data_IF_524386960745
#
_entry.id   IF_524386960745
#
_cell.length_a   1.000
_cell.length_b   1.000
_cell.length_c   1.000
_cell.angle_alpha   90.00
_cell.angle_beta   90.00
_cell.angle_gamma   90.00
#
_symmetry.space_group_name_H-M   'P 1'
#
loop_
_entity.id
_entity.type
_entity.pdbx_description
1 polymer ?
#
# COMPACT_ATOMS: atom_id res chain seq x y z
N UNK A 1 48.65 65.93 7.02
CA UNK A 1 48.53 64.45 7.43
C UNK A 1 47.79 64.00 6.24
N UNK A 2 48.28 63.11 5.92
CA UNK A 2 47.28 61.99 4.56
C UNK A 2 47.13 60.81 4.85
N UNK A 3 45.49 60.29 5.19
CA UNK A 3 45.70 59.03 5.44
C UNK A 3 44.95 58.41 4.15
N UNK A 4 45.58 57.19 4.03
CA UNK A 4 45.57 56.41 2.81
C UNK A 4 44.21 55.30 3.02
N UNK A 5 43.31 54.98 2.02
CA UNK A 5 42.79 53.70 2.43
C UNK A 5 43.41 52.44 1.72
N UNK A 6 43.65 51.59 2.49
CA UNK A 6 43.82 50.14 1.57
C UNK A 6 42.67 49.57 1.58
N UNK A 7 42.50 49.25 0.02
CA UNK A 7 41.78 48.39 -0.32
C UNK A 7 42.42 47.00 -0.11
N UNK A 8 41.07 46.18 0.69
CA UNK A 8 40.81 44.54 0.44
C UNK A 8 40.77 44.32 -0.72
N UNK A 9 41.42 43.67 -1.48
CA UNK A 9 41.28 42.69 -2.44
C UNK A 9 41.00 41.25 -1.95
N UNK A 10 39.61 41.10 -2.22
CA UNK A 10 39.32 39.56 -1.69
C UNK A 10 39.34 38.57 -3.31
N UNK A 11 40.41 37.71 -3.63
CA UNK A 11 40.27 36.54 -4.42
C UNK A 11 39.59 35.80 -3.64
N UNK A 12 38.76 35.58 -4.78
CA UNK A 12 37.68 34.40 -4.83
C UNK A 12 38.76 33.03 -6.00
N UNK A 13 38.74 32.20 -4.68
CA UNK A 13 39.65 31.30 -5.87
C UNK A 13 38.50 30.30 -6.11
N UNK A 14 38.07 30.62 -7.19
CA UNK A 14 37.11 29.44 -7.66
C UNK A 14 37.87 28.06 -8.49
N UNK A 15 37.74 26.83 -6.83
CA UNK A 15 38.32 25.27 -7.26
C UNK A 15 37.35 25.21 -8.01
N UNK A 16 37.46 24.90 -9.01
CA UNK A 16 36.48 23.76 -9.89
C UNK A 16 36.27 22.15 -9.82
N UNK A 17 35.38 22.10 -9.14
CA UNK A 17 34.95 20.60 -9.15
C UNK A 17 34.40 20.06 -10.20
N UNK A 18 35.35 19.63 -10.85
CA UNK A 18 34.59 18.85 -12.12
C UNK A 18 33.46 18.21 -11.22
N UNK A 19 32.47 17.98 -11.69
CA UNK A 19 31.10 17.40 -11.42
C UNK A 19 31.52 16.54 -12.38
N UNK A 20 32.16 15.06 -11.99
CA UNK A 20 32.40 13.89 -12.84
C UNK A 20 30.74 13.58 -13.40
N UNK A 21 29.96 14.35 -14.39
CA UNK A 21 28.86 13.91 -15.22
C UNK A 21 28.58 12.31 -15.30
N UNK A 22 28.77 11.52 -14.10
CA UNK A 22 28.38 9.88 -14.81
C UNK A 22 26.60 10.40 -15.39
N UNK A 23 26.45 10.17 -16.69
CA UNK A 23 26.11 9.93 -17.53
C UNK A 23 25.90 8.69 -17.45
N UNK A 24 25.22 8.00 -16.70
CA UNK A 24 24.56 6.89 -17.05
C UNK A 24 23.78 6.78 -17.87
N UNK A 25 23.26 6.67 -19.19
CA UNK A 25 22.20 6.47 -19.95
C UNK A 25 21.97 5.21 -19.51
N UNK A 26 21.51 5.15 -18.05
CA UNK A 26 20.83 4.27 -18.09
C UNK A 26 19.17 4.03 -18.92
N UNK A 27 19.06 2.97 -19.95
CA UNK A 27 17.93 3.31 -20.85
C UNK A 27 16.60 3.21 -19.74
N UNK A 28 16.02 4.15 -19.57
CA UNK A 28 15.00 3.81 -18.80
C UNK A 28 13.95 2.85 -19.65
N UNK A 29 13.83 1.52 -18.79
CA UNK A 29 13.03 0.62 -19.83
C UNK A 29 11.62 1.52 -19.64
N UNK A 30 10.68 1.51 -20.05
CA UNK A 30 9.78 2.13 -20.22
C UNK A 30 9.01 1.41 -19.29
N UNK A 31 8.46 1.70 -18.33
CA UNK A 31 7.73 1.22 -17.30
C UNK A 31 6.51 0.78 -17.59
N UNK A 32 6.40 -0.73 -18.18
CA UNK A 32 5.51 -1.67 -18.60
C UNK A 32 4.13 -0.74 -17.74
N UNK A 33 2.83 -0.74 -18.42
CA UNK A 33 1.20 -0.57 -18.47
C UNK A 33 1.09 -1.65 -17.50
N UNK A 34 0.65 -2.18 -16.35
CA UNK A 34 0.09 -3.75 -15.63
C UNK A 34 -1.16 -3.14 -15.30
N UNK A 35 -2.10 -3.50 -15.90
CA UNK A 35 -3.09 -3.24 -16.24
C UNK A 35 -4.42 -4.87 -15.83
N UNK A 36 -5.15 -4.96 -14.93
CA UNK A 36 -5.91 -6.07 -14.71
C UNK A 36 -6.19 -7.23 -15.14
N UNK A 37 -5.86 -6.85 -16.83
CA UNK A 37 -5.88 -8.17 -18.37
C UNK A 37 -4.44 -8.51 -18.03
N UNK A 38 -3.54 -7.76 -17.49
CA UNK A 38 -1.85 -8.48 -18.28
C UNK A 38 -1.67 -9.82 -17.38
N UNK A 39 -1.16 -10.51 -18.02
CA UNK A 39 -1.06 -11.33 -17.71
C UNK A 39 0.42 -12.37 -16.83
N UNK A 40 0.64 -12.89 -15.67
CA UNK A 40 1.87 -13.47 -14.92
C UNK A 40 1.84 -14.53 -14.62
N UNK A 41 2.95 -15.07 -14.25
CA UNK A 41 2.90 -16.55 -13.79
C UNK A 41 3.18 -16.26 -12.52
N UNK A 42 2.48 -16.55 -11.31
CA UNK A 42 3.00 -16.16 -9.66
C UNK A 42 3.57 -17.73 -9.28
N UNK A 43 4.62 -17.78 -8.27
CA UNK A 43 5.03 -18.84 -7.78
C UNK A 43 4.69 -18.73 -5.94
N UNK A 44 4.42 -19.77 -5.72
CA UNK A 44 4.21 -20.36 -4.21
C UNK A 44 5.59 -20.65 -3.36
N UNK A 45 5.85 -20.01 -2.71
CA UNK A 45 6.91 -20.21 -1.97
C UNK A 45 6.38 -21.32 -0.64
N UNK A 46 6.76 -22.24 -1.01
CA UNK A 46 6.73 -23.25 0.83
C UNK A 46 7.92 -23.14 1.35
N UNK A 47 9.22 -22.89 0.67
CA UNK A 47 10.41 -22.41 1.18
C UNK A 47 11.18 -21.14 0.44
N UNK A 48 12.11 -20.67 1.49
CA UNK A 48 12.54 -19.37 0.60
C UNK A 48 13.87 -19.62 -0.08
N UNK A 49 14.49 -21.05 0.20
CA UNK A 49 15.01 -22.05 -0.39
C UNK A 49 14.91 -23.08 -1.66
N UNK A 50 13.36 -23.03 -1.96
CA UNK A 50 12.92 -23.89 -3.17
C UNK A 50 13.35 -23.21 -4.54
N UNK A 51 13.83 -23.71 -5.14
CA UNK A 51 13.74 -23.66 -6.59
C UNK A 51 12.96 -23.49 -7.51
N UNK A 52 11.86 -23.30 -6.89
CA UNK A 52 10.49 -23.67 -7.37
C UNK A 52 9.79 -22.63 -8.59
N UNK A 53 10.01 -23.37 -9.84
CA UNK A 53 9.75 -22.87 -10.96
C UNK A 53 8.02 -22.18 -10.81
N UNK A 54 8.19 -21.11 -11.64
CA UNK A 54 7.02 -20.41 -11.51
C UNK A 54 5.76 -21.60 -11.84
N UNK A 55 4.66 -21.79 -11.40
CA UNK A 55 4.03 -22.96 -11.60
C UNK A 55 2.69 -23.51 -12.15
N UNK A 56 2.59 -21.97 -12.37
CA UNK A 56 0.89 -21.87 -13.49
C UNK A 56 1.33 -21.85 -15.14
N UNK A 57 0.92 -22.95 -15.11
CA UNK A 57 0.27 -22.98 -16.51
C UNK A 57 -1.20 -23.87 -16.49
N UNK A 58 -2.08 -22.44 -17.25
CA UNK A 58 -2.04 -21.74 -18.15
C UNK A 58 -1.39 -19.90 -16.96
N UNK A 59 -0.94 -19.04 -17.67
CA UNK A 59 -0.59 -17.97 -16.89
C UNK A 59 -1.96 -17.61 -16.68
N UNK A 60 -2.02 -16.88 -15.58
CA UNK A 60 -3.78 -15.67 -14.76
C UNK A 60 -3.49 -14.64 -15.29
N UNK A 61 -4.49 -13.82 -15.47
CA UNK A 61 -4.50 -12.15 -15.44
C UNK A 61 -4.04 -11.80 -14.03
N UNK A 62 -3.82 -10.40 -13.99
CA UNK A 62 -3.16 -9.94 -13.21
C UNK A 62 -4.43 -9.40 -11.87
N UNK A 63 -5.47 -9.21 -12.74
CA UNK A 63 -7.15 -8.90 -11.79
C UNK A 63 -7.72 -10.22 -10.94
N UNK A 64 -7.22 -11.68 -11.83
CA UNK A 64 -7.81 -13.32 -11.12
C UNK A 64 -6.86 -13.42 -9.98
N UNK A 65 -5.47 -12.85 -10.26
CA UNK A 65 -4.34 -13.16 -9.04
C UNK A 65 -4.80 -12.01 -7.48
N UNK A 66 -5.21 -11.38 -7.27
CA UNK A 66 -5.64 -10.36 -6.66
C UNK A 66 -7.15 -11.04 -6.14
N UNK A 67 -7.99 -11.63 -7.17
CA UNK A 67 -9.16 -12.55 -6.69
C UNK A 67 -8.82 -13.53 -6.44
N UNK A 68 -7.80 -14.50 -6.47
CA UNK A 68 -7.09 -15.63 -5.86
C UNK A 68 -6.99 -15.11 -4.48
N UNK A 69 -6.24 -14.55 -3.65
CA UNK A 69 -5.36 -13.65 -3.49
C UNK A 69 -6.43 -13.42 -1.91
N UNK A 70 -7.15 -12.24 -2.38
CA UNK A 70 -8.11 -11.27 -0.95
C UNK A 70 -8.50 -12.58 -0.11
N UNK A 71 -9.39 -13.30 -0.69
CA UNK A 71 -10.17 -14.30 0.41
C UNK A 71 -9.67 -14.97 1.41
N UNK A 72 -8.16 -15.29 0.81
CA UNK A 72 -7.27 -16.00 1.91
C UNK A 72 -6.71 -15.01 2.86
N UNK A 73 -6.43 -14.16 2.24
CA UNK A 73 -5.84 -13.04 3.31
C UNK A 73 -6.90 -11.86 4.01
N UNK A 74 -7.96 -11.97 3.57
CA UNK A 74 -9.01 -10.99 4.16
C UNK A 74 -10.29 -11.87 4.49
N UNK A 75 -10.63 -11.92 5.49
CA UNK A 75 -12.03 -13.09 5.00
C UNK A 75 -13.12 -12.40 4.57
N UNK A 76 -13.62 -13.00 3.59
CA UNK A 76 -14.70 -12.71 2.55
C UNK A 76 -16.23 -12.81 3.90
N UNK A 77 -16.24 -13.01 4.39
CA UNK A 77 -17.52 -12.98 5.26
C UNK A 77 -17.43 -11.48 6.32
N UNK A 78 -16.50 -10.90 6.12
CA UNK A 78 -16.44 -9.68 6.76
C UNK A 78 -17.65 -8.56 5.90
N UNK A 79 -17.55 -9.00 5.44
CA UNK A 79 -18.50 -7.82 4.03
C UNK A 79 -19.77 -7.81 4.78
N UNK A 80 -20.24 -9.17 6.02
CA UNK A 80 -21.51 -9.73 6.02
C UNK A 80 -21.58 -8.62 7.46
N UNK A 81 -20.54 -7.99 8.12
CA UNK A 81 -20.74 -6.50 9.33
C UNK A 81 -20.87 -5.31 8.41
N UNK A 82 -21.42 -4.48 9.66
CA UNK A 82 -21.54 -2.86 8.59
C UNK A 82 -20.61 -2.29 8.00
N UNK A 83 -20.41 -1.93 6.80
CA UNK A 83 -19.57 -1.32 6.26
C UNK A 83 -18.30 -2.50 5.84
N UNK A 84 -17.99 -3.71 6.12
CA UNK A 84 -16.85 -4.54 6.34
C UNK A 84 -16.75 -4.92 5.13
N UNK A 85 -17.14 -4.55 3.95
CA UNK A 85 -16.92 -4.12 1.89
C UNK A 85 -15.57 -3.39 2.30
N UNK A 86 -15.29 -2.53 2.80
CA UNK A 86 -14.55 -1.56 3.51
C UNK A 86 -13.02 -2.01 3.31
N UNK A 87 -13.05 -2.75 4.29
CA UNK A 87 -11.79 -3.33 4.54
C UNK A 87 -11.61 -4.66 3.84
N UNK A 88 -11.85 -5.39 3.12
CA UNK A 88 -12.04 -6.24 1.81
C UNK A 88 -11.69 -4.71 0.94
N UNK A 89 -12.18 -4.19 0.16
CA UNK A 89 -11.37 -2.91 -0.34
C UNK A 89 -10.60 -2.64 -0.21
N UNK A 90 -9.78 -2.27 1.18
CA UNK A 90 -8.64 -2.13 1.49
C UNK A 90 -8.10 -2.77 1.35
N UNK A 91 -8.30 -4.25 1.09
CA UNK A 91 -7.39 -5.44 1.80
C UNK A 91 -6.55 -5.42 -0.16
N UNK A 92 -7.80 -5.34 -0.69
CA UNK A 92 -7.29 -5.51 -1.93
C UNK A 92 -6.65 -4.82 -3.02
N UNK A 93 -6.82 -3.39 -2.53
CA UNK A 93 -5.34 -2.16 -3.09
C UNK A 93 -4.14 -1.97 -2.48
N UNK A 94 -4.27 -2.88 -0.86
CA UNK A 94 -2.84 -3.82 -0.49
C UNK A 94 -2.24 -4.63 -1.65
N UNK A 95 -3.19 -5.79 -1.85
CA UNK A 95 -2.94 -6.37 -2.21
C UNK A 95 -2.17 -6.52 -4.20
N UNK A 96 -3.16 -5.40 -4.45
CA UNK A 96 -3.12 -5.23 -6.05
C UNK A 96 -1.52 -4.28 -5.70
N UNK A 97 -1.15 -3.64 -5.02
CA UNK A 97 0.01 -2.84 -4.62
C UNK A 97 1.18 -3.86 -4.35
N UNK A 98 1.38 -4.57 -3.98
CA UNK A 98 2.06 -5.89 -3.36
C UNK A 98 2.44 -6.37 -5.08
N UNK A 99 1.48 -6.56 -5.23
CA UNK A 99 1.59 -7.32 -6.73
C UNK A 99 2.27 -6.53 -7.78
N UNK A 100 1.49 -5.36 -7.77
CA UNK A 100 2.58 -4.35 -8.37
C UNK A 100 3.78 -4.13 -8.31
N UNK A 101 4.30 -3.98 -7.23
CA UNK A 101 5.60 -3.80 -6.64
C UNK A 101 6.28 -4.81 -7.28
N UNK A 102 5.87 -6.37 -6.83
CA UNK A 102 6.42 -7.80 -7.12
C UNK A 102 7.04 -7.91 -8.75
N UNK A 103 5.52 -7.62 -9.26
CA UNK A 103 5.64 -7.41 -10.34
C UNK A 103 7.27 -6.64 -11.16
N UNK A 104 7.24 -5.96 -10.83
CA UNK A 104 8.35 -4.83 -11.39
C UNK A 104 9.81 -5.31 -10.82
N UNK A 105 9.81 -6.15 -9.96
CA UNK A 105 11.06 -6.78 -8.78
C UNK A 105 11.38 -8.08 -9.38
N UNK A 106 10.27 -8.84 -9.71
CA UNK A 106 10.38 -9.78 -10.43
C UNK A 106 11.34 -10.02 -12.18
N UNK A 107 12.42 -11.04 -11.84
CA UNK A 107 12.62 -11.31 -12.75
C UNK A 107 12.14 -11.85 -14.19
N UNK A 108 12.27 -11.53 -15.02
CA UNK A 108 11.59 -11.84 -16.40
C UNK A 108 11.71 -13.77 -17.05
N UNK A 109 10.94 -14.01 -17.34
CA UNK A 109 11.03 -15.56 -17.42
C UNK A 109 10.44 -15.96 -18.82
N UNK A 110 10.89 -16.28 -19.86
CA UNK A 110 10.75 -16.84 -21.39
C UNK A 110 9.72 -18.14 -21.20
N UNK A 111 8.48 -18.03 -21.91
CA UNK A 111 7.82 -19.58 -21.76
C UNK A 111 7.13 -19.18 -23.74
N UNK A 112 7.33 -20.32 -24.19
CA UNK A 112 7.07 -20.21 -25.48
C UNK A 112 7.17 -19.13 -26.60
N UNK A 113 8.53 -18.00 -26.08
CA UNK A 113 9.02 -17.39 -27.30
C UNK A 113 8.49 -16.25 -26.41
N UNK A 114 7.78 -15.59 -25.21
CA UNK A 114 6.59 -14.91 -24.80
C UNK A 114 7.23 -14.32 -23.22
N UNK A 115 7.28 -12.95 -23.08
CA UNK A 115 8.26 -12.94 -21.66
C UNK A 115 7.21 -12.68 -20.84
N UNK A 116 7.32 -13.13 -19.47
CA UNK A 116 6.65 -12.95 -18.20
C UNK A 116 7.49 -12.63 -17.48
N UNK A 117 6.32 -12.20 -16.17
CA UNK A 117 6.95 -11.79 -14.81
C UNK A 117 6.62 -12.95 -13.96
N UNK A 118 7.08 -12.84 -13.43
CA UNK A 118 7.34 -14.34 -11.66
C UNK A 118 6.91 -13.79 -10.95
N UNK A 119 5.53 -13.67 -10.40
CA UNK A 119 5.38 -13.17 -8.80
C UNK A 119 5.32 -13.83 -7.78
N UNK A 120 5.81 -13.65 -6.73
CA UNK A 120 6.05 -14.07 -5.69
C UNK A 120 4.72 -13.93 -4.66
N UNK A 121 4.01 -15.10 -4.18
CA UNK A 121 2.77 -15.03 -3.31
C UNK A 121 3.67 -14.62 -1.96
N UNK A 122 3.19 -13.65 -1.28
CA UNK A 122 3.88 -13.44 0.00
C UNK A 122 3.09 -14.33 1.35
N UNK A 123 2.12 -15.41 1.01
CA UNK A 123 1.37 -15.82 2.47
C UNK A 123 1.36 -17.70 1.60
N UNK A 124 1.69 -18.11 2.28
CA UNK A 124 1.77 -19.73 2.85
C UNK A 124 0.22 -19.86 2.58
N UNK A 125 -0.77 -18.63 2.77
CA UNK A 125 -2.23 -19.66 2.72
C UNK A 125 -2.92 -19.40 1.66
N UNK A 126 -1.75 -18.86 0.63
CA UNK A 126 -2.23 -18.56 -1.17
C UNK A 126 -1.72 -19.54 -1.55
N UNK A 127 -0.81 -20.40 -0.96
CA UNK A 127 -0.32 -21.65 -1.34
C UNK A 127 -1.35 -23.15 -1.23
N UNK A 128 -2.24 -22.77 0.05
CA UNK A 128 -3.42 -23.85 0.03
C UNK A 128 -4.74 -24.17 -1.35
N UNK A 129 -4.42 -22.73 -1.94
CA UNK A 129 -5.64 -22.39 -2.97
C UNK A 129 -4.97 -22.22 -4.20
N UNK A 130 -3.58 -22.47 -4.49
CA UNK A 130 -3.24 -21.74 -5.94
C UNK A 130 -3.90 -22.86 -6.97
N UNK A 131 -4.49 -24.54 -6.30
CA UNK A 131 -5.55 -25.18 -7.73
C UNK A 131 -6.56 -24.98 -7.90
N UNK A 132 -7.02 -24.07 -6.80
CA UNK A 132 -8.42 -23.52 -7.44
C UNK A 132 -8.55 -22.84 -8.19
N UNK A 133 -9.96 -23.21 -9.31
CA UNK A 133 -10.08 -22.30 -10.63
C UNK A 133 -10.93 -20.98 -10.26
N UNK A 134 -10.42 -19.85 -11.07
CA UNK A 134 -11.28 -18.69 -10.78
C UNK A 134 -12.46 -19.03 -10.35
N UNK A 135 -13.16 -19.76 -11.64
CA UNK A 135 -14.77 -19.88 -11.42
C UNK A 135 -15.45 -20.26 -9.91
N UNK A 136 -14.32 -21.54 -9.12
CA UNK A 136 -14.94 -21.20 -8.24
C UNK A 136 -14.39 -20.61 -6.88
N UNK A 137 -13.24 -19.50 -7.22
CA UNK A 137 -13.16 -18.06 -6.43
C UNK A 137 -14.66 -17.55 -6.65
N UNK A 138 -14.82 -16.85 -7.78
CA UNK A 138 -15.80 -16.21 -7.75
C UNK A 138 -17.47 -16.57 -7.30
N UNK A 139 -17.70 -17.79 -7.48
CA UNK A 139 -19.18 -18.59 -6.46
C UNK A 139 -18.88 -18.85 -5.05
N UNK A 140 -17.54 -19.00 -4.35
CA UNK A 140 -17.20 -19.23 -2.84
C UNK A 140 -17.39 -17.70 -2.37
N UNK A 141 -16.33 -16.76 -3.03
CA UNK A 141 -16.15 -15.56 -2.41
C UNK A 141 -16.59 -14.09 -3.05
N UNK A 142 -17.88 -14.35 -3.41
CA UNK A 142 -18.44 -13.25 -4.16
C UNK A 142 -18.42 -11.81 -3.48
N UNK A 143 -18.06 -11.28 -2.11
CA UNK A 143 -17.80 -9.92 -1.81
C UNK A 143 -16.15 -9.34 -2.09
N UNK A 144 -15.32 -10.84 -2.11
CA UNK A 144 -14.20 -10.34 -2.24
C UNK A 144 -13.90 -9.95 -3.35
N UNK A 145 -14.40 -10.87 -4.34
CA UNK A 145 -14.21 -10.14 -6.52
C UNK A 145 -15.40 -9.33 -6.48
N UNK A 146 -15.91 -8.72 -5.60
CA UNK A 146 -16.70 -7.14 -5.68
C UNK A 146 -16.24 -6.51 -5.32
N UNK A 147 -14.97 -6.82 -4.43
CA UNK A 147 -14.16 -5.62 -3.75
C UNK A 147 -12.78 -5.49 -4.35
N UNK A 148 -12.29 -6.64 -5.31
CA UNK A 148 -11.39 -6.24 -6.11
C UNK A 148 -11.43 -5.75 -7.59
N UNK A 149 -13.17 -6.29 -7.89
CA UNK A 149 -13.30 -5.17 -9.65
C UNK A 149 -14.00 -3.55 -8.84
N UNK A 150 -14.39 -3.19 -7.74
CA UNK A 150 -14.57 -2.18 -7.67
C UNK A 150 -13.64 -1.34 -7.07
N UNK A 151 -12.48 -1.37 -6.80
CA UNK A 151 -10.98 -0.94 -6.62
C UNK A 151 -10.22 -1.37 -7.70
N UNK A 152 -10.70 -1.74 -9.20
CA UNK A 152 -9.76 -2.39 -10.12
C UNK A 152 -9.09 -0.97 -10.35
N UNK A 153 -7.69 -0.91 -11.07
CA UNK A 153 -6.50 0.08 -11.16
C UNK A 153 -6.11 1.09 -9.94
N UNK A 154 -6.72 0.48 -8.54
CA UNK A 154 -6.78 1.32 -7.79
C UNK A 154 -5.63 0.77 -7.18
N UNK A 155 -3.89 1.83 -6.43
CA UNK A 155 -3.31 1.09 -5.88
C UNK A 155 -2.39 2.41 -5.50
N UNK A 156 -1.34 1.90 -4.31
CA UNK A 156 -0.37 2.88 -3.58
C UNK A 156 1.01 3.53 -4.10
N UNK A 157 1.50 4.55 -4.58
CA UNK A 157 2.85 4.84 -4.67
C UNK A 157 3.18 5.72 -3.56
N UNK A 158 4.52 6.22 -3.81
CA UNK A 158 5.47 7.12 -3.10
C UNK A 158 6.26 7.28 -3.69
N UNK A 159 6.71 8.91 -3.63
CA UNK A 159 7.91 9.80 -4.40
C UNK A 159 8.91 8.78 -4.38
N UNK A 160 9.65 8.50 -3.14
CA UNK A 160 10.30 7.52 -3.01
C UNK A 160 10.85 6.53 -3.34
N UNK A 161 9.51 5.55 -3.23
CA UNK A 161 9.29 4.69 -3.85
C UNK A 161 10.13 3.46 -5.68
N UNK A 162 10.35 4.93 -6.46
CA UNK A 162 10.46 4.84 -7.76
C UNK A 162 11.99 4.71 -7.73
N UNK A 163 12.52 6.15 -6.66
CA UNK A 163 13.82 6.60 -6.66
C UNK A 163 14.67 5.09 -5.82
N UNK A 164 13.98 4.44 -5.11
CA UNK A 164 14.57 3.38 -3.81
C UNK A 164 14.67 1.95 -4.59
N UNK A 165 13.83 1.57 -5.76
CA UNK A 165 13.32 0.50 -6.07
C UNK A 165 12.99 -0.09 -7.64
N UNK A 166 12.67 1.84 -8.36
CA UNK A 166 12.63 1.73 -9.40
C UNK A 166 10.99 0.79 -9.97
N UNK A 167 9.88 1.19 -8.97
CA UNK A 167 8.25 0.78 -8.67
C UNK A 167 8.46 1.82 -8.79
N UNK A 168 6.65 2.10 -9.36
CA UNK A 168 5.70 3.10 -9.14
C UNK A 168 5.07 2.66 -7.83
N UNK A 169 4.84 1.38 -7.55
CA UNK A 169 4.22 0.56 -6.63
C UNK A 169 4.86 0.64 -5.17
N UNK A 170 4.27 1.00 -3.63
CA UNK A 170 5.05 1.06 -2.52
C UNK A 170 5.00 -0.81 -2.12
N UNK A 171 5.64 -1.29 -1.79
CA UNK A 171 5.44 -2.54 -0.74
C UNK A 171 4.76 -2.37 0.47
N UNK A 172 3.17 -2.37 0.41
CA UNK A 172 2.71 -2.71 1.50
C UNK A 172 2.95 -3.72 2.21
N UNK A 173 2.82 -3.56 3.75
CA UNK A 173 3.42 -4.70 5.12
C UNK A 173 1.69 -4.91 5.54
N UNK A 174 1.43 -5.90 5.69
CA UNK A 174 0.06 -6.30 6.23
C UNK A 174 0.20 -7.26 7.33
N UNK A 175 -0.46 -7.82 8.44
CA UNK A 175 -0.86 -8.90 9.04
C UNK A 175 -1.83 -9.03 9.77
N UNK A 176 -2.57 -9.73 10.19
CA UNK A 176 -3.80 -10.76 10.79
C UNK A 176 -4.57 -9.60 11.76
N UNK A 177 -3.33 -9.10 12.66
CA UNK A 177 -3.59 -8.34 14.00
C UNK A 177 -2.43 -7.47 13.93
N UNK A 178 -2.65 -6.03 14.67
CA UNK A 178 -1.57 -5.32 15.16
C UNK A 178 -2.24 -4.86 16.31
N UNK A 179 -0.68 -4.16 17.06
CA UNK A 179 -0.82 -4.09 18.33
C UNK A 179 -1.66 -2.00 18.32
N UNK A 180 -1.97 -1.90 19.55
CA UNK A 180 -2.23 -0.82 19.85
C UNK A 180 -1.13 0.62 19.14
N UNK A 181 0.12 0.41 18.79
CA UNK A 181 0.46 0.83 17.99
C UNK A 181 0.94 0.03 16.78
N UNK A 182 0.90 0.18 15.47
CA UNK A 182 2.16 -0.30 14.38
C UNK A 182 3.19 -0.47 14.84
N UNK A 183 3.89 -0.89 14.24
CA UNK A 183 5.73 -0.73 14.29
C UNK A 183 6.34 -0.49 12.93
N UNK A 184 7.34 0.52 13.63
CA UNK A 184 7.99 0.87 11.85
C UNK A 184 8.38 -0.28 11.22
N UNK A 185 8.77 -0.19 9.81
CA UNK A 185 9.03 -1.28 8.97
C UNK A 185 10.31 -0.91 8.56
N UNK A 186 10.73 -1.53 7.82
CA UNK A 186 12.17 -1.59 7.26
C UNK A 186 12.31 -2.71 6.06
N UNK A 187 13.50 -2.02 5.38
CA UNK A 187 13.42 -3.44 4.06
C UNK A 187 14.28 -4.60 4.24
N UNK A 188 15.33 -4.42 5.25
CA UNK A 188 15.63 -5.73 5.49
C UNK A 188 15.31 -5.76 6.63
N UNK A 189 15.29 -7.37 7.41
CA UNK A 189 15.21 -8.02 8.84
C UNK A 189 15.96 -7.17 9.83
N UNK A 190 16.83 -6.32 9.61
CA UNK A 190 17.74 -6.04 10.61
C UNK A 190 17.58 -4.65 11.12
N UNK A 191 16.85 -4.97 11.75
CA UNK A 191 16.49 -3.05 12.13
C UNK A 191 18.13 -1.86 12.53
N UNK A 192 18.76 -2.36 12.79
CA UNK A 192 20.33 -1.45 13.51
C UNK A 192 20.82 -1.04 12.30
N UNK A 193 20.63 -1.59 11.30
CA UNK A 193 21.36 -0.73 10.04
C UNK A 193 20.27 -0.53 8.72
N UNK A 194 19.12 -0.79 9.10
CA UNK A 194 18.35 -0.37 8.07
C UNK A 194 17.75 1.00 7.67
N UNK A 195 17.51 1.59 6.47
CA UNK A 195 16.53 2.78 6.40
C UNK A 195 15.28 2.44 6.59
N UNK A 196 14.42 3.14 7.37
CA UNK A 196 12.86 2.79 8.06
C UNK A 196 12.11 3.55 6.31
N UNK A 197 11.39 2.76 5.79
CA UNK A 197 10.51 2.66 5.33
C UNK A 197 9.45 3.90 5.52
N UNK A 198 9.36 4.75 4.49
CA UNK A 198 8.43 6.11 4.91
C UNK A 198 7.05 5.99 4.91
N UNK A 199 6.85 4.87 4.17
CA UNK A 199 4.85 4.67 4.16
C UNK A 199 4.88 3.45 5.66
N UNK A 200 5.78 3.23 6.04
CA UNK A 200 5.16 1.92 7.33
C UNK A 200 5.94 2.57 8.36
N UNK A 201 4.85 4.16 8.44
CA UNK A 201 5.46 4.57 10.24
C UNK A 201 4.93 3.75 11.14
N UNK A 202 4.89 4.02 12.30
CA UNK A 202 4.15 3.51 13.83
C UNK A 202 3.18 4.49 13.79
N UNK A 203 2.05 4.11 13.54
CA UNK A 203 0.32 4.53 14.01
C UNK A 203 -0.08 3.95 15.16
N UNK A 204 -1.21 4.96 15.68
CA UNK A 204 -1.39 4.53 17.22
C UNK A 204 -3.08 4.30 16.16
N UNK A 205 -3.04 2.89 16.54
CA UNK A 205 -4.46 2.14 16.31
C UNK A 205 -5.20 1.61 17.16
N UNK A 206 -6.29 2.14 18.21
CA UNK A 206 -6.65 2.43 19.27
C UNK A 206 -7.65 0.78 19.29
N UNK A 207 -7.97 0.72 18.23
CA UNK A 207 -9.06 -0.75 17.53
C UNK A 207 -8.22 -2.27 17.26
N UNK A 208 -7.05 -1.77 17.56
CA UNK A 208 -6.35 -3.44 17.31
C UNK A 208 -6.06 -3.94 18.74
N UNK A 209 -5.53 -5.21 19.03
CA UNK A 209 -5.30 -5.70 20.31
C UNK A 209 -4.58 -6.81 20.05
N UNK A 210 -3.65 -6.82 18.65
CA UNK A 210 -2.61 -7.40 18.82
C UNK A 210 -1.01 -7.15 19.25
N UNK A 211 0.29 -7.41 18.63
CA UNK A 211 1.23 -7.14 19.02
C UNK A 211 2.30 -6.01 17.98
N UNK A 212 2.67 -5.05 18.80
CA UNK A 212 2.88 -3.81 16.94
C UNK A 212 3.80 -4.99 16.01
N UNK A 213 3.23 -4.70 14.73
CA UNK A 213 3.99 -5.33 13.35
C UNK A 213 3.79 -3.96 12.53
N UNK A 214 3.96 -4.26 11.24
CA UNK A 214 4.44 -3.56 10.36
C UNK A 214 3.11 -2.55 9.39
N UNK A 215 2.71 -1.65 8.94
CA UNK A 215 1.45 -1.68 8.10
C UNK A 215 0.41 -1.97 8.71
N UNK A 216 -0.59 -2.39 7.41
CA UNK A 216 -1.78 -2.71 8.02
C UNK A 216 -2.51 -3.94 8.70
N UNK A 217 -3.12 -3.92 9.36
CA UNK A 217 -3.70 -5.01 10.53
C UNK A 217 -5.07 -4.98 9.84
N UNK A 218 -5.50 -6.45 9.33
CA UNK A 218 -6.70 -6.83 9.19
C UNK A 218 -7.78 -6.75 9.60
N UNK A 219 -7.94 -7.28 11.20
CA UNK A 219 -8.76 -7.38 11.71
C UNK A 219 -8.87 -5.88 12.08
N UNK A 220 -7.91 -4.84 11.91
CA UNK A 220 -8.05 -3.32 12.77
C UNK A 220 -8.78 -2.61 11.51
N UNK A 221 -8.40 -3.48 10.34
CA UNK A 221 -9.49 -2.82 8.89
C UNK A 221 -10.72 -2.85 8.99
N UNK A 222 -10.73 -4.38 9.54
CA UNK A 222 -12.56 -4.46 9.67
C UNK A 222 -12.74 -3.88 10.40
N UNK A 223 -12.31 -3.57 11.59
CA UNK A 223 -13.20 -3.06 13.09
C UNK A 223 -13.23 -1.70 12.41
N UNK A 224 -12.42 -1.21 11.67
CA UNK A 224 -12.15 0.61 11.26
C UNK A 224 -13.29 0.43 10.30
N UNK A 225 -13.38 -0.16 9.61
CA UNK A 225 -14.78 -0.35 8.37
C UNK A 225 -15.91 -0.56 9.42
N UNK A 226 -16.21 -1.43 10.28
CA UNK A 226 -17.49 -1.51 11.28
C UNK A 226 -17.79 -0.14 12.02
N UNK A 227 -16.85 0.32 12.73
CA UNK A 227 -16.59 1.64 13.65
C UNK A 227 -17.12 0.81 14.97
N UNK A 228 -16.80 -0.40 15.40
CA UNK A 228 -16.88 -1.45 16.31
C UNK A 228 -15.47 -1.41 17.04
N UNK A 229 -14.95 -1.80 18.35
CA UNK A 229 -14.24 -2.46 18.81
C UNK A 229 -14.12 -3.66 19.25
N UNK A 230 -13.44 -4.53 18.38
CA UNK A 230 -13.43 -6.05 18.59
C UNK A 230 -12.19 -6.01 19.64
N UNK A 231 -11.57 -5.39 20.15
CA UNK A 231 -10.43 -5.46 20.76
C UNK A 231 -10.96 -5.74 22.50
N UNK A 232 -9.53 -7.19 23.00
CA UNK A 232 -9.95 -6.97 24.67
C UNK A 232 -10.42 -6.21 25.51
N UNK A 233 -9.34 -5.07 25.00
CA UNK A 233 -9.02 -4.24 25.93
C UNK A 233 -10.74 -2.73 26.06
N UNK A 234 -11.55 -2.73 24.69
CA UNK A 234 -12.27 -1.81 25.37
C UNK A 234 -13.96 -2.58 24.32
N UNK A 235 -14.46 -3.70 24.46
CA UNK A 235 -15.03 -4.80 23.63
C UNK A 235 -16.80 -3.70 23.69
N UNK A 236 -17.04 -3.69 22.45
CA UNK A 236 -18.02 -2.48 21.87
C UNK A 236 -18.18 -1.24 21.58
N UNK A 237 -17.09 -1.05 22.08
CA UNK A 237 -17.08 0.97 22.42
C UNK A 237 -17.21 1.28 20.49
N UNK A 238 -17.49 2.20 20.39
CA UNK A 238 -17.97 2.84 18.93
C UNK A 238 -16.71 3.65 18.70
N UNK A 239 -16.49 3.28 17.28
CA UNK A 239 -15.84 4.40 16.37
C UNK A 239 -15.90 4.86 15.77
N UNK A 240 -15.94 5.83 14.60
CA UNK A 240 -16.05 6.24 13.89
C UNK A 240 -16.13 5.03 12.69
N UNK A 241 -17.02 5.30 11.48
CA UNK A 241 -17.14 4.51 10.40
C UNK A 241 -16.20 4.64 9.49
N UNK A 242 -15.04 4.09 8.73
CA UNK A 242 -14.48 4.64 7.79
C UNK A 242 -14.48 3.41 6.57
N UNK A 243 -14.16 4.42 5.30
CA UNK A 243 -14.01 3.82 3.99
C UNK A 243 -12.44 3.20 3.86
N UNK A 244 -12.82 2.46 2.90
CA UNK A 244 -11.49 1.84 2.55
C UNK A 244 -10.18 2.95 2.44
N UNK A 245 -10.39 4.27 1.94
CA UNK A 245 -9.49 5.27 1.48
C UNK A 245 -8.82 5.70 2.89
N UNK A 246 -10.05 6.37 3.74
CA UNK A 246 -9.17 6.20 5.28
C UNK A 246 -8.69 5.03 6.00
N UNK A 247 -9.08 4.45 6.01
CA UNK A 247 -8.39 2.71 6.36
C UNK A 247 -7.11 2.93 5.52
N UNK A 248 -6.74 2.74 4.54
CA UNK A 248 -4.89 3.01 3.63
C UNK A 248 -4.71 3.98 4.14
N UNK A 249 -5.06 5.51 4.52
CA UNK A 249 -4.66 6.13 4.34
C UNK A 249 -4.00 6.55 6.16
N UNK A 250 -4.64 5.57 7.13
CA UNK A 250 -4.06 5.30 8.53
C UNK A 250 -2.68 4.48 8.53
N UNK A 251 -3.13 3.24 8.22
CA UNK A 251 -1.76 2.97 7.74
C UNK A 251 -0.66 2.93 7.15
N UNK A 252 -0.96 3.42 6.02
CA UNK A 252 0.35 3.94 5.19
C UNK A 252 0.05 5.51 4.81
N UNK A 253 1.71 6.19 5.55
CA UNK A 253 1.59 7.29 5.55
C UNK A 253 2.50 7.61 4.13
N UNK A 254 2.07 9.24 3.69
CA UNK A 254 2.62 10.11 2.91
C UNK A 254 3.03 9.19 1.68
N UNK A 255 1.37 8.30 0.84
CA UNK A 255 1.17 7.51 -0.27
C UNK A 255 0.38 8.04 -1.08
N UNK A 256 0.71 8.63 -2.24
CA UNK A 256 -0.61 8.90 -3.33
C UNK A 256 -1.09 7.53 -3.56
N UNK A 257 -2.33 7.89 -4.02
CA UNK A 257 -3.37 6.73 -4.61
C UNK A 257 -3.39 6.69 -5.67
N UNK A 258 -3.18 5.95 -7.20
CA UNK A 258 -3.55 6.25 -8.34
C UNK A 258 -4.75 5.67 -8.82
N UNK A 259 -5.35 5.85 -9.63
CA UNK A 259 -6.52 5.31 -10.43
C UNK A 259 -7.76 6.22 -9.21
N UNK A 260 -8.16 6.73 -8.05
CA UNK A 260 -9.01 6.68 -7.10
C UNK A 260 -9.57 8.55 -8.18
N UNK A 261 -9.97 8.30 -8.69
CA UNK A 261 -10.85 9.70 -9.21
C UNK A 261 -11.03 10.70 -7.76
N UNK A 262 -10.22 11.77 -7.61
CA UNK A 262 -10.93 12.93 -6.09
C UNK A 262 -12.51 12.87 -6.20
N UNK A 263 -13.45 12.33 -5.18
CA UNK A 263 -14.64 12.66 -5.55
C UNK A 263 -14.96 14.23 -5.18
N UNK A 264 -15.57 14.48 -6.10
CA UNK A 264 -15.93 16.14 -6.53
C UNK A 264 -15.43 16.91 -5.13
N UNK A 265 -14.96 17.80 -5.23
CA UNK A 265 -14.41 18.13 -4.13
C UNK A 265 -16.20 19.01 -3.59
N UNK A 266 -16.20 18.21 -1.69
CA UNK A 266 -17.63 18.58 -0.99
C UNK A 266 -17.65 20.16 -1.02
N UNK A 267 -18.60 20.23 -1.51
CA UNK A 267 -18.87 21.83 -1.92
C UNK A 267 -19.48 21.86 -0.18
N UNK A 268 -18.26 22.49 0.09
CA UNK A 268 -18.60 23.17 1.51
C UNK A 268 -19.40 23.91 1.44
N UNK A 269 -21.21 23.54 1.58
CA UNK A 269 -21.79 24.84 1.73
C UNK A 269 -21.86 25.45 3.10
N UNK A 270 -20.86 26.36 2.69
CA UNK A 270 -20.75 27.19 3.90
C UNK A 270 -22.07 27.77 4.50
N UNK A 271 -23.05 27.05 5.08
CA UNK A 271 -23.65 27.47 6.10
C UNK A 271 -22.93 28.90 6.69
N UNK A 272 -23.08 30.20 6.44
CA UNK A 272 -22.93 31.12 7.15
C UNK A 272 -24.15 30.91 8.72
N UNK A 273 -23.76 30.29 9.03
CA UNK A 273 -24.39 30.68 10.65
C UNK A 273 -23.97 31.69 10.98
N UNK A 274 -25.02 32.55 10.62
CA UNK A 274 -24.69 33.85 11.68
C UNK A 274 -25.42 33.68 12.99
N UNK A 275 -24.36 33.49 13.86
CA UNK A 275 -24.39 33.22 15.41
C UNK A 275 -25.07 34.52 15.86
N UNK A 276 -26.16 34.70 16.16
CA UNK A 276 -26.64 35.62 16.71
C UNK A 276 -26.18 35.63 18.40
N UNK A 277 -25.46 36.25 18.50
CA UNK A 277 -24.68 36.37 19.83
C UNK A 277 -26.13 37.09 20.65
N UNK A 278 -26.86 36.43 21.18
CA UNK A 278 -27.69 36.82 22.21
C UNK A 278 -27.00 37.10 23.41
N UNK A 279 -26.58 38.69 23.16
CA UNK A 279 -26.04 39.12 24.87
C UNK A 279 -27.23 39.20 25.35
N UNK A 280 -26.98 38.56 26.73
CA UNK A 280 -28.17 39.01 27.88
C UNK A 280 -28.12 40.73 28.06
N UNK A 281 -29.80 41.01 28.05
CA UNK A 281 -29.66 42.06 28.78
C UNK A 281 -29.94 42.17 30.31
N UNK A 282 -28.37 42.72 30.41
CA UNK A 282 -29.09 43.13 32.05
C UNK A 282 -29.29 44.66 32.26
N UNK A 283 -30.57 44.76 32.95
CA UNK A 283 -30.88 45.21 33.75
C UNK A 283 -32.54 45.26 34.17
#
# INVERSE_FOLDING_TARGET
MKIQYISWLVIVLFVGIQTAQVSANEAVIPLQVVDDSTLIYYRLDSSPNSTETCTTNPPITFGDFIKKTLPFEWSDGWANTPNGIEALKAGAIAIRTYALSAYHSAGVINVGGQDYRCIRAWSTRINFHASESISNIINNYPNSVTAVDVTNGIYMTHTNATALLGIKAIHPQFRDETGLYTSQGYFDDNPQTNDPIPWLKEVFDPISSGSPEPGMGQEGSRRWAWGKDGSVQNPGSDFPKWDYRRILAHYYSEVDFVGITPDPPMIIVAISLKWKVFRPMGA
#
